data_IF_695588778293
#
_entry.id   IF_695588778293
#
_cell.length_a   1.000
_cell.length_b   1.000
_cell.length_c   1.000
_cell.angle_alpha   90.00
_cell.angle_beta   90.00
_cell.angle_gamma   90.00
#
_symmetry.space_group_name_H-M   'P 1'
#
loop_
_entity.id
_entity.type
_entity.pdbx_description
1 polymer ?
#
# COMPACT_ATOMS: atom_id res chain seq x y z
N UNK A 1 -19.58 21.07 8.77
CA UNK A 1 -19.15 20.34 7.33
C UNK A 1 -18.61 19.20 7.55
N UNK A 2 -17.62 18.57 8.48
CA UNK A 2 -16.97 17.39 8.94
C UNK A 2 -18.06 16.06 8.45
N UNK A 3 -18.92 15.87 9.10
CA UNK A 3 -20.28 14.93 9.19
C UNK A 3 -20.20 14.93 7.45
N UNK A 4 -20.46 15.81 7.02
CA UNK A 4 -21.64 15.83 6.08
C UNK A 4 -20.59 14.79 4.97
N UNK A 5 -19.41 15.63 4.98
CA UNK A 5 -18.06 15.27 3.86
C UNK A 5 -17.85 13.77 4.47
N UNK A 6 -17.89 13.20 5.34
CA UNK A 6 -17.42 12.03 5.59
C UNK A 6 -19.00 11.09 5.28
N UNK A 7 -19.69 11.40 5.43
CA UNK A 7 -21.35 10.69 4.95
C UNK A 7 -21.53 10.56 3.56
N UNK A 8 -21.37 11.21 2.85
CA UNK A 8 -21.06 11.29 1.40
C UNK A 8 -20.10 11.11 0.72
N UNK A 9 -20.60 9.55 -0.04
CA UNK A 9 -20.08 8.68 -0.86
C UNK A 9 -18.43 9.37 -1.96
N UNK A 10 -17.64 9.00 -1.65
CA UNK A 10 -16.51 9.24 -2.67
C UNK A 10 -16.14 10.86 -2.76
N UNK A 11 -16.60 11.87 -2.03
CA UNK A 11 -15.92 12.63 -1.67
C UNK A 11 -14.77 12.74 -1.63
N UNK A 12 -13.96 14.13 -2.55
CA UNK A 12 -13.07 14.66 -2.24
C UNK A 12 -12.57 16.25 -1.63
N UNK A 13 -11.87 16.30 -0.59
CA UNK A 13 -12.24 17.90 0.09
C UNK A 13 -12.17 19.25 -1.37
N UNK A 14 -11.77 19.04 -2.32
CA UNK A 14 -12.20 19.82 -3.25
C UNK A 14 -13.37 20.04 -3.84
N UNK A 15 -14.15 19.36 -3.48
CA UNK A 15 -15.91 18.95 -3.66
C UNK A 15 -16.62 20.36 -2.90
N UNK A 16 -15.86 20.24 -1.86
CA UNK A 16 -16.70 21.00 -0.14
C UNK A 16 -17.23 22.30 -0.76
N UNK A 17 -16.67 23.26 -1.82
CA UNK A 17 -17.59 24.18 -2.03
C UNK A 17 -18.53 24.01 -3.14
N UNK A 18 -18.96 22.82 -3.85
CA UNK A 18 -19.95 22.53 -4.95
C UNK A 18 -21.07 21.80 -3.60
N UNK A 19 -20.64 21.15 -2.93
CA UNK A 19 -21.75 20.70 -1.50
C UNK A 19 -21.90 21.84 -0.65
N UNK A 20 -21.23 22.90 -0.23
CA UNK A 20 -21.71 24.12 0.49
C UNK A 20 -22.64 24.99 -0.47
N UNK A 21 -22.27 24.85 -1.79
CA UNK A 21 -23.15 25.75 -2.70
C UNK A 21 -25.00 24.88 -2.49
N UNK A 22 -25.08 23.39 -2.94
CA UNK A 22 -26.17 22.77 -2.71
C UNK A 22 -26.69 23.31 -1.56
N UNK A 23 -25.99 22.80 -0.29
CA UNK A 23 -27.12 23.31 1.04
C UNK A 23 -26.87 24.11 0.85
N UNK A 24 -26.49 25.23 0.71
CA UNK A 24 -26.86 26.84 0.71
C UNK A 24 -28.11 26.93 0.07
N UNK A 25 -28.48 26.60 -1.34
CA UNK A 25 -29.74 26.61 -2.06
C UNK A 25 -31.32 26.55 -1.91
N UNK A 26 -30.23 24.83 -1.07
CA UNK A 26 -31.61 23.72 -0.17
C UNK A 26 -32.00 24.86 1.29
N UNK A 27 -31.24 25.23 2.15
CA UNK A 27 -31.67 26.45 3.03
C UNK A 27 -32.51 27.51 2.20
N UNK A 28 -31.88 28.37 1.32
CA UNK A 28 -32.39 29.38 0.73
C UNK A 28 -33.97 28.76 -0.03
N UNK A 29 -34.17 27.52 -0.46
CA UNK A 29 -35.38 27.22 -0.52
C UNK A 29 -36.28 26.90 0.42
N UNK A 30 -35.58 26.78 1.88
CA UNK A 30 -36.82 26.35 3.44
C UNK A 30 -36.93 25.03 2.98
N UNK A 31 -36.11 24.09 2.26
CA UNK A 31 -36.49 22.41 1.76
C UNK A 31 -35.49 22.23 3.37
N UNK A 32 -34.67 22.81 3.90
CA UNK A 32 -33.66 22.38 5.46
C UNK A 32 -33.39 23.43 6.21
N UNK A 33 -33.88 23.11 7.34
CA UNK A 33 -33.44 24.06 8.00
C UNK A 33 -31.82 24.83 8.46
N UNK A 34 -32.16 26.11 8.47
CA UNK A 34 -30.70 26.91 8.46
C UNK A 34 -30.44 26.01 10.23
N UNK A 35 -29.01 25.71 10.40
CA UNK A 35 -27.99 25.52 11.32
C UNK A 35 -27.12 27.07 11.59
N UNK A 36 -26.65 27.17 12.67
CA UNK A 36 -25.63 27.89 13.08
C UNK A 36 -23.94 27.31 12.67
N UNK A 37 -24.03 26.16 13.03
CA UNK A 37 -22.93 25.31 12.67
C UNK A 37 -22.39 25.45 11.09
N UNK A 38 -22.89 25.52 10.24
CA UNK A 38 -22.98 25.54 8.74
C UNK A 38 -22.73 26.86 8.61
N UNK A 39 -24.05 28.06 8.56
CA UNK A 39 -23.73 29.04 8.13
C UNK A 39 -22.88 29.85 8.94
N UNK A 40 -22.13 29.59 10.28
CA UNK A 40 -21.51 30.30 10.83
C UNK A 40 -19.65 29.94 10.69
N UNK A 41 -19.56 28.82 10.38
CA UNK A 41 -18.36 28.41 9.67
C UNK A 41 -17.11 29.27 9.65
N UNK A 42 -16.24 28.79 10.22
CA UNK A 42 -14.87 29.78 10.09
C UNK A 42 -14.20 29.26 9.17
N UNK A 43 -13.75 30.20 7.87
CA UNK A 43 -12.46 30.29 7.37
C UNK A 43 -11.50 29.01 7.34
N UNK A 44 -10.99 29.66 9.17
CA UNK A 44 -9.83 27.88 9.54
C UNK A 44 -10.37 26.80 9.86
N UNK A 45 -11.51 26.59 9.82
CA UNK A 45 -11.98 25.66 10.12
C UNK A 45 -11.61 24.66 8.46
N UNK A 46 -12.45 25.20 7.79
CA UNK A 46 -12.16 25.25 6.14
C UNK A 46 -10.86 24.65 5.54
N UNK A 47 -9.77 25.19 6.33
CA UNK A 47 -8.53 25.64 5.67
C UNK A 47 -8.07 24.21 6.26
N UNK A 48 -8.41 24.02 7.85
CA UNK A 48 -7.91 22.96 8.66
C UNK A 48 -8.32 21.57 7.97
N UNK A 49 -9.39 21.49 7.29
CA UNK A 49 -10.11 20.48 6.05
C UNK A 49 -8.78 20.01 5.29
N UNK A 50 -8.78 21.41 4.06
CA UNK A 50 -8.12 21.24 2.88
C UNK A 50 -6.30 20.72 3.73
N UNK A 51 -5.56 21.43 5.05
CA UNK A 51 -4.40 20.95 5.09
C UNK A 51 -4.55 19.57 5.56
N UNK A 52 -5.27 18.89 6.09
CA UNK A 52 -5.61 17.96 6.37
C UNK A 52 -5.39 16.73 5.83
N UNK A 53 -6.21 16.90 4.45
CA UNK A 53 -6.00 16.26 3.40
C UNK A 53 -5.47 15.79 2.82
N UNK A 54 -4.42 16.97 2.54
CA UNK A 54 -3.04 17.54 2.19
C UNK A 54 -1.89 16.37 2.63
N UNK A 55 -2.23 16.61 4.03
CA UNK A 55 -1.45 15.62 4.96
C UNK A 55 -1.46 14.14 4.69
N UNK A 56 -2.66 13.80 4.50
CA UNK A 56 -3.01 12.56 4.38
C UNK A 56 -2.57 12.25 2.98
N UNK A 57 -2.78 12.48 2.13
CA UNK A 57 -2.39 12.74 0.63
C UNK A 57 -0.91 12.79 0.55
N UNK A 58 0.06 12.81 1.47
CA UNK A 58 1.41 13.47 1.52
C UNK A 58 1.65 11.81 2.41
N UNK A 59 1.07 11.17 3.44
CA UNK A 59 1.48 10.02 3.88
C UNK A 59 1.47 9.11 3.40
N UNK A 60 0.10 8.93 2.34
CA UNK A 60 -0.27 7.96 1.46
C UNK A 60 0.75 7.74 0.30
N UNK A 61 1.29 8.88 -0.10
CA UNK A 61 2.60 8.90 -1.03
C UNK A 61 3.39 8.53 -0.47
N UNK A 62 4.42 8.88 0.91
CA UNK A 62 5.34 8.38 1.24
C UNK A 62 5.10 7.06 1.78
N UNK A 63 4.30 6.26 2.38
CA UNK A 63 3.91 4.89 2.60
C UNK A 63 3.97 4.08 1.52
N UNK A 64 3.18 4.78 0.15
CA UNK A 64 3.67 4.41 -0.94
C UNK A 64 4.80 3.92 -1.80
N UNK A 65 5.97 4.92 -1.31
CA UNK A 65 7.21 4.85 -1.55
C UNK A 65 7.98 3.67 -0.75
N UNK A 66 7.69 3.97 0.54
CA UNK A 66 8.33 3.00 1.59
C UNK A 66 8.01 1.29 1.35
N UNK A 67 7.07 1.14 1.05
CA UNK A 67 6.29 -0.11 0.51
C UNK A 67 6.68 -0.52 -1.10
N UNK A 68 7.69 0.07 -1.67
CA UNK A 68 8.70 0.38 -2.83
C UNK A 68 7.31 0.29 -4.23
N UNK A 69 6.18 1.01 -3.92
CA UNK A 69 5.34 0.90 -4.77
C UNK A 69 5.10 1.85 -5.99
N UNK A 70 6.12 2.65 -6.35
CA UNK A 70 6.25 3.58 -7.11
C UNK A 70 7.06 3.78 -8.62
N UNK A 71 6.65 2.39 -8.88
CA UNK A 71 7.64 2.17 -10.33
C UNK A 71 5.97 1.32 -10.92
N UNK A 72 6.20 1.86 -12.28
CA UNK A 72 5.38 0.92 -13.31
C UNK A 72 5.51 -0.47 -13.27
N UNK A 73 6.60 -1.17 -12.81
CA UNK A 73 6.61 -2.59 -12.87
C UNK A 73 6.22 -3.27 -11.67
N UNK A 74 5.70 -2.72 -10.53
CA UNK A 74 5.53 -2.97 -9.37
C UNK A 74 5.30 -4.21 -9.29
N UNK A 75 3.70 -4.89 -9.71
CA UNK A 75 2.72 -5.75 -9.36
C UNK A 75 3.65 -6.78 -9.46
N UNK A 76 4.25 -6.42 -10.91
CA UNK A 76 4.92 -8.07 -11.71
C UNK A 76 6.22 -8.53 -10.40
N UNK A 77 7.02 -7.17 -10.56
CA UNK A 77 8.12 -7.70 -9.40
C UNK A 77 7.78 -8.06 -7.95
N UNK A 78 6.70 -7.72 -7.23
CA UNK A 78 6.09 -8.12 -5.86
C UNK A 78 6.08 -9.49 -6.55
N UNK A 79 5.08 -9.75 -7.41
CA UNK A 79 4.88 -10.94 -7.20
C UNK A 79 5.68 -12.05 -7.63
N UNK A 80 6.52 -11.63 -8.31
CA UNK A 80 7.89 -12.31 -8.73
C UNK A 80 8.89 -12.29 -7.72
N UNK A 81 8.79 -11.51 -6.54
CA UNK A 81 9.32 -11.80 -5.25
C UNK A 81 8.63 -12.74 -4.46
N UNK A 82 7.84 -12.45 -4.18
CA UNK A 82 6.94 -13.30 -3.97
C UNK A 82 6.96 -15.23 -4.23
N UNK A 83 7.26 -15.47 -5.17
CA UNK A 83 7.78 -16.35 -5.98
C UNK A 83 8.40 -17.08 -6.07
N UNK A 84 9.63 -16.19 -5.77
CA UNK A 84 11.18 -16.80 -5.28
C UNK A 84 11.18 -16.69 -3.67
N UNK A 85 10.38 -16.51 -2.81
CA UNK A 85 10.74 -16.70 -1.25
C UNK A 85 9.75 -17.73 -1.34
N UNK A 86 8.51 -18.21 -1.91
CA UNK A 86 8.10 -19.11 -1.76
C UNK A 86 8.66 -20.70 -2.03
N UNK A 87 9.58 -20.27 -3.52
CA UNK A 87 10.70 -21.28 -4.06
C UNK A 87 11.52 -21.66 -2.80
N UNK A 88 12.30 -20.59 -2.11
CA UNK A 88 13.15 -21.02 -0.97
C UNK A 88 12.34 -21.58 0.12
N UNK A 89 11.93 -20.99 0.62
CA UNK A 89 11.08 -21.28 1.82
C UNK A 89 10.95 -23.01 1.42
N UNK A 90 10.23 -23.54 0.09
CA UNK A 90 10.25 -25.19 -0.19
C UNK A 90 11.54 -25.74 0.01
N UNK A 91 12.89 -25.00 -1.01
CA UNK A 91 14.28 -25.67 -1.26
C UNK A 91 14.16 -25.63 0.35
N UNK A 92 13.95 -24.95 1.51
CA UNK A 92 14.75 -25.08 2.67
C UNK A 92 14.10 -25.75 3.52
N UNK A 93 12.52 -26.55 3.18
CA UNK A 93 11.75 -27.33 4.16
C UNK A 93 12.41 -28.98 3.16
N UNK A 94 12.73 -28.68 1.96
CA UNK A 94 13.01 -30.13 0.95
C UNK A 94 14.31 -30.22 2.11
N UNK A 95 15.33 -29.55 2.29
CA UNK A 95 16.91 -29.21 2.85
C UNK A 95 16.80 -30.07 3.91
N UNK A 96 15.74 -29.70 4.87
CA UNK A 96 15.26 -30.10 6.36
C UNK A 96 15.07 -31.45 6.48
N UNK A 97 14.30 -31.66 5.39
CA UNK A 97 13.70 -33.41 5.06
C UNK A 97 14.84 -34.31 4.88
N UNK A 98 15.61 -34.01 3.73
CA UNK A 98 16.89 -34.48 3.16
C UNK A 98 17.67 -35.10 4.33
N UNK A 99 18.30 -33.73 5.48
CA UNK A 99 18.83 -34.32 6.33
C UNK A 99 18.50 -35.16 7.58
N UNK A 100 17.09 -35.00 7.57
CA UNK A 100 16.58 -35.53 8.46
C UNK A 100 16.60 -37.05 8.33
N UNK A 101 16.32 -37.45 7.00
CA UNK A 101 15.93 -38.53 6.70
C UNK A 101 16.78 -39.11 5.62
N UNK A 102 17.48 -38.64 4.75
CA UNK A 102 18.61 -39.22 3.95
C UNK A 102 20.04 -39.49 4.84
N UNK A 103 20.06 -40.50 5.22
CA UNK A 103 21.47 -40.76 6.28
C UNK A 103 22.31 -40.13 5.31
N UNK A 104 23.68 -39.29 5.81
CA UNK A 104 24.76 -39.19 5.08
C UNK A 104 25.46 -40.40 4.53
N UNK A 105 25.09 -41.02 3.56
CA UNK A 105 26.34 -41.92 3.31
C UNK A 105 27.64 -41.30 2.71
N UNK A 106 28.27 -42.14 3.63
CA UNK A 106 29.92 -41.48 3.94
C UNK A 106 30.47 -41.49 2.34
N UNK A 107 30.84 -40.42 1.75
CA UNK A 107 31.68 -39.98 0.56
C UNK A 107 32.78 -41.09 0.53
N UNK A 108 32.43 -41.99 -0.61
CA UNK A 108 32.94 -42.71 -0.86
C UNK A 108 34.01 -42.64 -2.23
N UNK A 109 35.06 -42.91 -1.89
CA UNK A 109 35.83 -43.00 -3.88
C UNK A 109 36.88 -41.97 -4.12
N UNK A 110 37.73 -41.48 -3.89
CA UNK A 110 38.88 -40.90 -4.52
C UNK A 110 39.06 -41.36 -6.51
N UNK A 111 38.69 -40.18 -6.80
CA UNK A 111 38.64 -40.13 -7.83
C UNK A 111 40.44 -39.53 -8.22
N UNK A 112 41.67 -40.43 -8.08
CA UNK A 112 42.76 -39.79 -8.53
C UNK A 112 43.64 -38.71 -9.92
N UNK A 113 44.19 -38.00 -9.70
CA UNK A 113 44.28 -37.02 -11.24
C UNK A 113 44.64 -37.93 -12.03
N UNK A 114 44.76 -37.78 -13.56
CA UNK A 114 45.26 -38.78 -14.39
C UNK A 114 45.91 -37.10 -14.84
N UNK A 115 47.28 -37.84 -14.75
CA UNK A 115 49.15 -37.08 -14.99
C UNK A 115 48.66 -37.35 -16.78
N UNK A 116 48.24 -36.06 -17.19
CA UNK A 116 48.97 -36.11 -18.69
C UNK A 116 50.64 -36.63 -18.95
N UNK A 117 51.22 -37.22 -19.29
CA UNK A 117 52.51 -37.32 -19.78
C UNK A 117 52.59 -36.86 -21.34
N UNK A 118 53.56 -35.93 -21.52
CA UNK A 118 53.89 -35.20 -22.84
C UNK A 118 55.00 -36.51 -23.20
N UNK A 119 54.83 -37.14 -24.52
CA UNK A 119 55.81 -37.06 -25.37
C UNK A 119 55.00 -37.39 -26.95
#
# INVERSE_FOLDING_TARGET
MDQIMESVLCVQYTEEPRIRNIIQQAIDAGEVPSYNAFVKESKQKMNARKRRAEEEAKEAEMSRKELGLDGETNLKAVIQNRQKDRQKEMDNFLAQMEAKYCKPSKRGGKKTAFKKEKK
#
